data_IF_366562855338
#
_entry.id   IF_366562855338
#
_cell.length_a   1.000
_cell.length_b   1.000
_cell.length_c   1.000
_cell.angle_alpha   90.00
_cell.angle_beta   90.00
_cell.angle_gamma   90.00
#
_symmetry.space_group_name_H-M   'P 1'
#
loop_
_entity.id
_entity.type
_entity.pdbx_description
1 polymer ?
#
# COMPACT_ATOMS: atom_id res chain seq x y z
N UNK A 1 19.08 -2.63 -0.68
CA UNK A 1 18.03 -2.63 0.70
C UNK A 1 18.92 -2.82 1.87
N UNK A 2 18.16 -2.34 2.53
CA UNK A 2 18.75 -1.86 4.56
C UNK A 2 18.74 -3.26 5.12
N UNK A 3 19.33 -3.95 5.44
CA UNK A 3 18.62 -4.81 6.46
C UNK A 3 18.06 -4.27 7.83
N UNK A 4 16.73 -4.06 7.66
CA UNK A 4 15.75 -3.84 8.57
C UNK A 4 15.44 -5.12 9.71
N UNK A 5 15.96 -6.34 10.01
CA UNK A 5 16.16 -6.83 10.93
C UNK A 5 17.05 -6.98 12.00
N UNK A 6 18.19 -5.43 11.48
CA UNK A 6 19.17 -5.76 12.74
C UNK A 6 18.86 -4.09 13.08
N UNK A 7 17.54 -3.48 13.15
CA UNK A 7 17.14 -2.23 13.37
C UNK A 7 16.98 -2.04 14.56
N UNK A 8 17.52 -1.05 15.56
CA UNK A 8 17.47 -1.31 17.09
C UNK A 8 16.61 0.01 17.03
N UNK A 9 15.07 -0.61 18.04
CA UNK A 9 14.37 0.52 17.76
C UNK A 9 14.24 1.17 19.05
N UNK A 10 15.06 0.83 19.85
CA UNK A 10 14.49 1.37 21.48
C UNK A 10 15.68 2.74 21.46
N UNK A 11 16.68 2.56 20.64
CA UNK A 11 17.48 3.85 21.00
C UNK A 11 17.31 4.88 19.65
N UNK A 12 16.48 4.62 18.92
CA UNK A 12 16.26 5.33 17.63
C UNK A 12 15.20 6.48 17.79
N UNK A 13 15.53 8.07 17.13
CA UNK A 13 14.28 8.80 17.16
C UNK A 13 13.20 8.84 15.95
N UNK A 14 12.25 9.62 16.14
CA UNK A 14 11.27 9.37 15.49
C UNK A 14 11.85 9.75 14.08
N UNK A 15 12.24 10.90 13.78
CA UNK A 15 12.89 11.38 12.69
C UNK A 15 13.55 10.23 11.67
N UNK A 16 14.28 9.21 12.67
CA UNK A 16 15.23 8.32 11.67
C UNK A 16 14.35 6.91 11.69
N UNK A 17 13.12 6.89 12.40
CA UNK A 17 11.67 6.40 12.12
C UNK A 17 11.38 6.23 10.71
N UNK A 18 10.74 7.62 10.62
CA UNK A 18 10.23 8.25 9.92
C UNK A 18 10.58 7.95 8.65
N UNK A 19 12.10 8.30 8.53
CA UNK A 19 12.93 8.02 7.12
C UNK A 19 12.99 6.13 6.28
N UNK A 20 12.58 5.28 7.91
CA UNK A 20 12.34 4.30 7.50
C UNK A 20 11.08 3.61 7.15
N UNK A 21 10.57 4.37 7.54
CA UNK A 21 8.61 4.34 8.04
C UNK A 21 8.17 3.46 6.30
N UNK A 22 8.78 4.42 5.18
CA UNK A 22 8.23 3.60 3.63
C UNK A 22 8.66 2.32 3.55
N UNK A 23 10.15 1.66 3.89
CA UNK A 23 11.09 0.29 3.81
C UNK A 23 10.19 -0.51 4.62
N UNK A 24 9.76 0.09 6.06
CA UNK A 24 8.99 -0.58 7.16
C UNK A 24 7.37 -1.54 6.63
N UNK A 25 7.02 -0.42 6.33
CA UNK A 25 5.58 -0.48 5.83
C UNK A 25 5.62 -1.39 4.43
N UNK A 26 7.00 -1.34 3.63
CA UNK A 26 6.78 -2.36 2.44
C UNK A 26 7.18 -3.99 2.75
N UNK A 27 8.12 -4.04 3.67
CA UNK A 27 8.42 -5.18 3.99
C UNK A 27 7.98 -6.01 5.34
N UNK A 28 6.78 -5.78 5.78
CA UNK A 28 6.01 -6.12 6.43
C UNK A 28 4.86 -7.00 6.11
N UNK A 29 5.39 -8.14 6.52
CA UNK A 29 3.97 -9.40 6.21
C UNK A 29 2.99 -9.16 6.99
N UNK A 30 2.52 -7.95 7.54
CA UNK A 30 1.39 -7.49 8.85
C UNK A 30 1.05 -6.04 9.33
N UNK A 31 0.84 -6.09 10.02
CA UNK A 31 0.73 -4.37 10.91
C UNK A 31 1.74 -4.55 11.65
N UNK A 32 2.45 -3.37 10.61
CA UNK A 32 3.53 -2.85 11.90
C UNK A 32 2.78 -1.78 13.17
N UNK A 33 1.94 -1.80 13.22
CA UNK A 33 1.38 -1.40 14.29
C UNK A 33 1.55 -2.07 15.55
N UNK A 34 1.60 -3.41 15.38
CA UNK A 34 1.58 -4.71 15.89
C UNK A 34 2.52 -5.38 16.38
N UNK A 35 3.86 -4.58 15.30
CA UNK A 35 5.42 -5.72 15.81
C UNK A 35 5.67 -5.31 17.44
N UNK A 36 6.15 -6.75 17.97
CA UNK A 36 6.68 -6.82 19.24
C UNK A 36 8.21 -5.60 19.03
N UNK A 37 8.26 -5.38 18.41
CA UNK A 37 10.14 -4.84 17.89
C UNK A 37 9.41 -3.18 18.29
N UNK A 38 8.12 -2.92 18.00
CA UNK A 38 8.24 -1.47 17.86
C UNK A 38 7.20 -0.75 19.50
N UNK A 39 6.64 -1.59 19.82
CA UNK A 39 6.02 -1.20 20.90
C UNK A 39 6.58 -0.42 22.10
N UNK A 40 7.84 -1.23 22.36
CA UNK A 40 8.45 -0.13 23.64
C UNK A 40 8.82 1.43 22.40
N UNK A 41 9.09 1.89 21.63
CA UNK A 41 9.11 2.83 20.60
C UNK A 41 7.99 3.57 20.59
N UNK A 42 6.81 2.88 20.52
CA UNK A 42 5.62 3.70 20.20
C UNK A 42 5.23 3.88 21.52
N UNK A 43 5.58 3.04 22.41
CA UNK A 43 4.98 3.48 23.97
C UNK A 43 5.40 4.87 24.50
N UNK A 44 6.87 5.05 23.84
CA UNK A 44 7.59 6.13 23.94
C UNK A 44 7.24 7.28 23.22
N UNK A 45 7.02 7.19 21.86
CA UNK A 45 6.77 8.23 20.69
C UNK A 45 5.06 7.80 20.62
N UNK A 46 3.54 8.11 20.98
CA UNK A 46 2.57 8.07 20.87
C UNK A 46 2.04 8.56 19.23
N UNK A 47 2.76 9.55 19.10
CA UNK A 47 2.34 9.94 17.54
C UNK A 47 3.16 9.57 17.06
N UNK A 48 3.78 8.41 16.46
CA UNK A 48 4.28 7.49 15.52
C UNK A 48 3.58 6.62 15.67
N UNK A 49 3.02 5.84 16.54
CA UNK A 49 2.02 4.96 16.65
C UNK A 49 0.75 5.45 16.13
N UNK A 50 0.24 6.38 16.13
CA UNK A 50 -0.90 7.01 15.76
C UNK A 50 -0.59 7.18 13.90
N UNK A 51 0.58 7.69 13.94
CA UNK A 51 0.88 7.66 12.26
C UNK A 51 0.56 6.38 11.63
N UNK A 52 1.63 5.44 11.89
CA UNK A 52 1.46 4.23 11.88
C UNK A 52 0.26 3.54 11.39
N UNK A 53 -0.58 3.61 12.10
CA UNK A 53 -2.11 3.31 11.95
C UNK A 53 -2.89 3.93 11.55
N UNK A 54 -2.48 5.78 10.92
CA UNK A 54 -3.44 6.02 9.87
C UNK A 54 -2.98 5.80 8.69
N UNK A 55 -2.00 5.36 8.43
CA UNK A 55 -1.14 4.74 7.08
C UNK A 55 -1.58 3.62 6.76
N UNK A 56 -1.80 2.57 8.27
CA UNK A 56 -2.21 1.23 8.13
C UNK A 56 -3.85 1.28 7.00
N UNK A 57 -4.36 2.06 8.06
CA UNK A 57 -5.83 2.12 7.81
C UNK A 57 -6.20 2.84 6.23
N UNK A 58 -5.12 3.59 5.58
CA UNK A 58 -5.48 4.38 4.42
C UNK A 58 -4.60 3.09 2.93
N UNK A 59 -3.88 2.61 3.20
CA UNK A 59 -3.39 1.24 3.09
C UNK A 59 -4.32 0.13 2.95
N UNK A 60 -5.24 0.11 3.71
CA UNK A 60 -6.66 -0.98 3.77
C UNK A 60 -7.82 -0.29 2.87
N UNK A 61 -7.89 0.86 2.98
CA UNK A 61 -9.12 1.52 2.33
C UNK A 61 -8.51 1.87 0.64
N UNK A 62 -7.21 1.68 0.35
CA UNK A 62 -6.42 2.23 -0.79
C UNK A 62 -6.94 0.43 -1.77
N UNK A 63 -6.92 -1.01 -1.02
CA UNK A 63 -7.12 -1.99 -1.59
C UNK A 63 -8.14 -1.94 -2.19
N UNK A 64 -9.33 -1.49 -1.09
CA UNK A 64 -10.62 -1.47 -1.81
C UNK A 64 -10.81 -0.64 -3.55
N UNK A 65 -9.76 0.35 -3.20
CA UNK A 65 -10.09 1.12 -4.43
C UNK A 65 -8.97 0.31 -5.87
N UNK A 66 -8.86 -0.43 -5.61
CA UNK A 66 -8.03 -1.40 -6.49
C UNK A 66 -8.54 -2.54 -7.28
N UNK A 67 -9.57 -3.53 -6.23
CA UNK A 67 -10.04 -4.33 -6.03
C UNK A 67 -11.29 -3.76 -7.44
N UNK A 68 -11.89 -2.96 -7.15
CA UNK A 68 -12.72 -2.73 -8.39
C UNK A 68 -12.51 -2.67 -9.25
N UNK A 69 -10.90 -3.01 -10.11
CA UNK A 69 -10.69 -3.18 -11.29
C UNK A 69 -10.63 -4.19 -12.04
N UNK A 70 -9.97 -5.09 -11.16
CA UNK A 70 -9.63 -6.30 -12.25
C UNK A 70 -11.10 -7.45 -12.43
N UNK A 71 -11.49 -6.87 -12.68
CA UNK A 71 -13.10 -7.56 -12.89
C UNK A 71 -14.48 -7.01 -13.76
N UNK A 72 -13.81 -6.14 -14.31
CA UNK A 72 -15.10 -5.31 -15.40
C UNK A 72 -14.19 -5.61 -17.04
N UNK A 73 -13.95 -6.35 -16.79
CA UNK A 73 -13.41 -7.02 -18.39
C UNK A 73 -14.72 -6.74 -19.08
N UNK A 74 -14.86 -5.85 -20.36
CA UNK A 74 -16.15 -5.18 -21.20
C UNK A 74 -16.48 -6.49 -21.41
N UNK A 75 -17.90 -6.70 -21.19
CA UNK A 75 -18.64 -7.75 -21.97
C UNK A 75 -18.67 -8.08 -23.42
N UNK A 76 -18.04 -9.32 -23.71
CA UNK A 76 -17.72 -9.33 -24.61
C UNK A 76 -18.33 -9.27 -26.51
N UNK A 77 -19.45 -8.83 -26.34
CA UNK A 77 -20.60 -8.00 -26.73
C UNK A 77 -20.05 -6.36 -27.20
N UNK A 78 -19.92 -6.18 -26.45
CA UNK A 78 -19.11 -4.73 -26.66
C UNK A 78 -17.43 -4.60 -27.73
N UNK A 79 -16.65 -5.56 -27.62
CA UNK A 79 -15.08 -5.84 -28.04
C UNK A 79 -15.85 -6.34 -29.90
N UNK A 80 -16.93 -7.25 -29.97
CA UNK A 80 -17.70 -7.50 -31.32
C UNK A 80 -18.17 -6.51 -31.48
N UNK A 81 -18.94 -5.16 -30.80
CA UNK A 81 -19.42 -3.69 -31.40
C UNK A 81 -18.38 -2.92 -32.05
N UNK A 82 -17.21 -3.06 -31.16
CA UNK A 82 -15.80 -2.13 -31.55
C UNK A 82 -15.50 -2.64 -32.66
N UNK A 83 -14.95 -4.24 -33.03
CA UNK A 83 -14.43 -4.83 -34.31
C UNK A 83 -15.02 -4.75 -35.27
N UNK A 84 -16.83 -4.88 -35.23
CA UNK A 84 -17.77 -4.53 -36.27
C UNK A 84 -17.53 -2.83 -36.64
N UNK A 85 -17.79 -2.17 -36.00
CA UNK A 85 -17.39 -0.20 -36.53
C UNK A 85 -16.07 -0.14 -37.07
N UNK A 86 -14.90 -0.93 -36.49
CA UNK A 86 -13.48 -0.83 -37.10
C UNK A 86 -13.38 -1.19 -38.65
N UNK A 87 -14.10 -2.29 -38.89
CA UNK A 87 -14.02 -2.91 -40.02
C UNK A 87 -15.49 -1.90 -41.09
N UNK A 88 -16.46 -1.00 -40.58
CA UNK A 88 -17.07 -0.36 -41.18
C UNK A 88 -17.06 0.83 -41.85
N UNK A 89 -15.74 1.32 -40.65
CA UNK A 89 -15.28 3.21 -41.65
C UNK A 89 -14.41 2.93 -42.45
N UNK A 90 -15.30 3.32 -43.93
CA UNK A 90 -14.05 3.56 -44.70
C UNK A 90 -12.94 4.94 -44.19
N UNK A 91 -11.57 4.20 -44.39
CA UNK A 91 -10.61 5.30 -44.26
C UNK A 91 -11.03 6.88 -45.30
N UNK A 92 -11.50 7.89 -45.21
CA UNK A 92 -11.89 8.81 -45.97
C UNK A 92 -10.21 9.40 -45.88
#
# INVERSE_FOLDING_TARGET
MKDLSTLNFDTMTTTEFSDLLPELMSSSEGTLSDDPRLQKFFDTHPDAAALVRDLEAIAEAAKGLFEADEEAEPADTLWDKIAGKLQTEPAE
#
